data_IF_938373783960
#
_entry.id   IF_938373783960
#
_cell.length_a   1.000
_cell.length_b   1.000
_cell.length_c   1.000
_cell.angle_alpha   90.00
_cell.angle_beta   90.00
_cell.angle_gamma   90.00
#
_symmetry.space_group_name_H-M   'P 1'
#
loop_
_entity.id
_entity.type
_entity.pdbx_description
1 polymer ?
#
# COMPACT_ATOMS: atom_id res chain seq x y z
N UNK A 1 9.44 22.30 10.74
CA UNK A 1 9.61 21.49 9.33
C UNK A 1 9.55 21.96 7.63
N UNK A 2 10.14 23.60 7.91
CA UNK A 2 9.43 24.48 7.24
C UNK A 2 10.48 23.78 5.32
N UNK A 3 11.15 23.10 5.88
CA UNK A 3 11.77 22.38 4.19
C UNK A 3 11.09 20.95 4.38
N UNK A 4 10.37 20.30 5.02
CA UNK A 4 9.81 18.68 4.52
C UNK A 4 8.97 19.20 3.83
N UNK A 5 9.10 18.30 2.74
CA UNK A 5 8.32 17.80 1.10
C UNK A 5 7.60 16.60 1.24
N UNK A 6 8.35 16.06 2.02
CA UNK A 6 7.73 14.21 2.30
C UNK A 6 7.33 14.01 3.53
N UNK A 7 6.11 13.45 3.85
CA UNK A 7 6.00 12.70 4.78
C UNK A 7 5.34 11.26 4.55
N UNK A 8 6.05 10.27 5.04
CA UNK A 8 5.40 8.89 5.21
C UNK A 8 5.30 8.42 6.57
N UNK A 9 4.67 8.02 6.68
CA UNK A 9 4.35 7.02 8.30
C UNK A 9 3.71 5.28 7.40
N UNK A 10 3.69 4.89 8.75
CA UNK A 10 3.49 3.71 8.72
C UNK A 10 2.41 3.40 10.09
N UNK A 11 1.72 3.00 10.48
CA UNK A 11 1.01 3.14 11.50
C UNK A 11 -0.33 1.34 12.18
N UNK A 12 0.08 0.31 13.22
CA UNK A 12 -1.15 -0.47 13.04
C UNK A 12 -1.76 -0.04 14.43
N UNK A 13 -3.07 -0.71 14.36
CA UNK A 13 -4.06 -0.68 15.94
C UNK A 13 -3.93 0.56 15.78
N UNK A 14 -4.18 0.40 17.37
CA UNK A 14 -4.63 1.92 18.05
C UNK A 14 -3.80 3.33 17.77
N UNK A 15 -2.53 3.35 17.50
CA UNK A 15 -1.98 4.02 16.72
C UNK A 15 -1.95 4.98 15.70
N UNK A 16 -2.57 3.94 14.46
CA UNK A 16 -3.25 4.93 13.65
C UNK A 16 -4.00 5.92 13.58
N UNK A 17 -5.17 5.83 14.50
CA UNK A 17 -5.69 7.20 14.96
C UNK A 17 -4.98 8.22 15.40
N UNK A 18 -3.92 8.22 15.92
CA UNK A 18 -3.01 9.09 16.82
C UNK A 18 -2.34 9.91 15.32
N UNK A 19 -1.50 8.92 14.82
CA UNK A 19 -0.58 8.94 13.56
C UNK A 19 -1.25 9.77 12.79
N UNK A 20 -2.55 9.39 12.06
CA UNK A 20 -3.96 10.01 11.42
C UNK A 20 -3.41 11.88 11.68
N UNK A 21 -4.14 11.75 12.71
CA UNK A 21 -4.42 13.50 13.60
C UNK A 21 -3.39 14.28 13.55
N UNK A 22 -1.92 13.52 13.65
CA UNK A 22 -0.70 13.93 13.50
C UNK A 22 -0.50 14.37 12.23
N UNK A 23 -0.32 13.74 11.33
CA UNK A 23 -0.77 13.88 9.68
C UNK A 23 -1.49 15.05 9.34
N UNK A 24 -2.64 15.06 9.86
CA UNK A 24 -3.51 15.92 9.35
C UNK A 24 -3.30 17.28 9.83
N UNK A 25 -2.67 17.59 11.20
CA UNK A 25 -2.09 18.82 11.77
C UNK A 25 -1.16 19.26 10.82
N UNK A 26 -0.11 18.15 10.31
CA UNK A 26 0.91 18.53 9.82
C UNK A 26 0.77 19.23 8.31
N UNK A 27 -0.33 18.83 7.80
CA UNK A 27 -0.68 18.98 6.52
C UNK A 27 -1.45 20.69 6.48
N UNK A 28 -1.93 20.35 7.73
CA UNK A 28 -2.97 22.21 8.25
C UNK A 28 -1.35 22.92 8.06
N UNK A 29 -0.56 22.78 9.08
CA UNK A 29 0.61 23.67 9.12
C UNK A 29 1.47 23.86 8.26
N UNK A 30 1.67 23.17 7.41
CA UNK A 30 3.04 22.65 6.39
C UNK A 30 2.27 22.12 5.01
N UNK A 31 1.63 22.91 4.57
CA UNK A 31 0.59 22.25 3.39
C UNK A 31 1.51 21.97 1.97
N UNK A 32 2.48 22.54 1.77
CA UNK A 32 3.67 22.41 1.15
C UNK A 32 4.23 20.48 1.20
N UNK A 33 3.76 19.88 2.67
CA UNK A 33 4.48 18.28 2.68
C UNK A 33 3.27 17.58 1.94
N UNK A 34 3.57 16.62 1.18
CA UNK A 34 2.80 15.32 0.80
C UNK A 34 3.17 14.14 1.53
N UNK A 35 2.06 13.91 1.76
CA UNK A 35 2.12 12.04 2.49
C UNK A 35 2.22 11.04 1.21
N UNK A 36 3.25 10.06 1.39
CA UNK A 36 3.50 9.17 0.38
C UNK A 36 3.82 7.65 1.34
N UNK A 37 2.85 6.68 0.63
CA UNK A 37 3.14 5.26 1.04
C UNK A 37 3.76 4.99 1.26
N UNK A 38 4.18 3.92 2.63
CA UNK A 38 5.63 3.52 3.16
C UNK A 38 5.65 2.07 2.48
N UNK A 39 7.23 1.85 1.95
CA UNK A 39 7.60 0.64 1.77
C UNK A 39 6.82 -0.74 3.13
N UNK A 40 7.15 -1.70 2.66
CA UNK A 40 7.14 -2.69 1.16
C UNK A 40 5.82 -2.31 0.68
N UNK A 41 4.62 -1.83 1.42
CA UNK A 41 3.35 -1.74 0.53
C UNK A 41 3.00 -1.29 -0.27
N UNK A 42 2.28 -1.73 -1.23
CA UNK A 42 1.56 -1.35 -2.45
C UNK A 42 0.48 -0.19 -1.79
N UNK A 43 0.30 0.64 -2.71
CA UNK A 43 -0.70 2.16 -2.12
C UNK A 43 -1.70 1.43 -1.59
N UNK A 44 -2.90 0.51 -2.54
CA UNK A 44 -4.07 0.09 -1.75
C UNK A 44 -3.95 -0.57 -0.68
N UNK A 45 -2.96 -1.20 -0.68
CA UNK A 45 -2.42 -2.26 1.05
C UNK A 45 -2.35 -1.08 2.05
N UNK A 46 -1.33 -0.46 1.66
CA UNK A 46 -1.01 1.18 2.21
C UNK A 46 -2.15 1.56 3.34
N UNK A 47 -2.86 2.23 2.48
CA UNK A 47 -4.48 2.80 2.85
C UNK A 47 -5.10 1.92 3.42
N UNK A 48 -4.67 0.66 3.69
CA UNK A 48 -6.15 -0.08 4.54
C UNK A 48 -5.09 -0.60 5.85
N UNK A 49 -3.28 -0.17 5.62
CA UNK A 49 -3.09 -0.52 7.07
C UNK A 49 -2.90 0.50 7.85
N UNK A 50 -3.21 1.69 7.15
CA UNK A 50 -3.06 3.22 8.05
C UNK A 50 -4.95 3.54 8.11
N UNK A 51 -5.43 2.51 8.18
CA UNK A 51 -7.23 3.42 8.57
C UNK A 51 -7.23 2.52 9.75
N UNK A 52 -7.81 3.45 10.63
CA UNK A 52 -8.16 3.77 11.86
C UNK A 52 -9.51 2.95 12.75
N UNK A 53 -9.55 1.50 11.87
CA UNK A 53 -10.76 0.71 12.49
C UNK A 53 -9.80 -0.48 13.09
N UNK A 54 -10.12 -0.55 14.20
CA UNK A 54 -9.70 -1.97 14.80
C UNK A 54 -10.07 -3.36 14.11
N UNK A 55 -10.74 -3.24 13.84
CA UNK A 55 -11.22 -5.12 13.36
C UNK A 55 -10.73 -4.97 11.85
N UNK A 56 -10.77 -4.29 11.11
CA UNK A 56 -10.19 -4.12 9.46
C UNK A 56 -8.55 -4.34 10.47
N UNK A 57 -7.90 -3.79 11.13
CA UNK A 57 -6.43 -3.75 11.39
C UNK A 57 -6.22 -5.31 12.16
N UNK A 58 -7.42 -6.04 12.48
CA UNK A 58 -6.93 -7.43 13.17
C UNK A 58 -6.93 -8.14 12.11
N UNK A 59 -7.61 -7.95 10.66
CA UNK A 59 -7.95 -8.90 9.59
C UNK A 59 -6.56 -8.82 9.03
N UNK A 60 -5.79 -7.37 8.56
CA UNK A 60 -4.73 -7.34 8.07
C UNK A 60 -3.25 -7.74 9.05
N UNK A 61 -3.36 -7.42 10.54
CA UNK A 61 -2.54 -8.57 11.37
C UNK A 61 -2.31 -9.74 11.11
N UNK A 62 -3.18 -9.94 10.82
CA UNK A 62 -3.78 -11.39 10.82
C UNK A 62 -3.09 -12.07 9.16
N UNK A 63 -3.37 -11.67 8.15
CA UNK A 63 -2.65 -11.45 6.93
C UNK A 63 -1.21 -11.50 6.83
N UNK A 64 -0.37 -10.57 7.81
CA UNK A 64 1.04 -10.60 8.02
C UNK A 64 1.46 -11.45 8.67
N UNK A 65 0.70 -12.21 9.52
CA UNK A 65 0.87 -13.10 10.46
C UNK A 65 0.82 -14.40 9.76
N UNK A 66 -0.08 -14.53 9.09
CA UNK A 66 0.36 -15.84 8.45
C UNK A 66 1.11 -16.06 6.90
N UNK A 67 1.20 -14.70 6.29
CA UNK A 67 2.67 -14.81 5.34
C UNK A 67 4.40 -14.95 5.99
N UNK A 68 3.86 -14.28 7.30
CA UNK A 68 4.99 -14.28 8.24
C UNK A 68 5.10 -15.93 8.53
N UNK A 69 4.13 -16.94 9.17
CA UNK A 69 4.18 -18.23 9.43
C UNK A 69 5.08 -19.07 8.04
N UNK A 70 4.25 -18.89 7.32
CA UNK A 70 4.39 -19.59 5.94
C UNK A 70 5.98 -20.03 5.41
N UNK A 71 6.74 -18.64 5.43
CA UNK A 71 7.64 -18.04 5.16
C UNK A 71 8.56 -18.86 6.58
N UNK A 72 7.89 -18.83 7.67
CA UNK A 72 8.96 -19.39 8.82
C UNK A 72 9.31 -20.76 8.91
N UNK A 73 8.09 -21.40 8.99
CA UNK A 73 8.34 -23.07 8.66
C UNK A 73 7.77 -23.53 7.40
N UNK A 74 8.89 -23.97 6.70
CA UNK A 74 9.38 -24.70 5.74
C UNK A 74 8.63 -25.77 5.40
N UNK A 75 7.76 -26.40 6.81
CA UNK A 75 6.80 -27.85 6.62
C UNK A 75 5.10 -27.41 6.49
N UNK A 76 5.01 -26.27 7.23
CA UNK A 76 3.83 -25.95 6.71
C UNK A 76 3.70 -25.52 5.27
N UNK A 77 4.65 -24.79 4.53
CA UNK A 77 4.90 -24.12 3.43
C UNK A 77 5.18 -25.33 1.96
N UNK A 78 5.65 -26.90 2.70
CA UNK A 78 5.36 -27.75 1.68
C UNK A 78 4.06 -28.41 1.83
N UNK A 79 3.42 -28.37 2.65
CA UNK A 79 2.20 -28.87 2.74
C UNK A 79 1.05 -27.97 2.38
N UNK A 80 0.95 -27.05 2.40
CA UNK A 80 0.62 -25.52 2.04
C UNK A 80 0.67 -26.16 0.22
N UNK A 81 1.57 -25.87 0.02
CA UNK A 81 1.77 -26.42 -1.41
C UNK A 81 1.44 -27.85 -2.17
N UNK A 82 1.06 -28.79 -1.65
CA UNK A 82 0.50 -29.83 -1.66
C UNK A 82 -1.15 -29.78 -1.71
N UNK A 83 -1.60 -28.69 -0.64
CA UNK A 83 -2.80 -28.80 -0.63
C UNK A 83 -3.15 -27.78 -1.54
N UNK A 84 -2.48 -26.98 -2.41
CA UNK A 84 -2.92 -25.91 -3.44
C UNK A 84 -2.92 -26.95 -4.61
N UNK A 85 -1.80 -27.54 -5.00
CA UNK A 85 -2.11 -28.64 -5.62
C UNK A 85 -3.40 -29.41 -5.60
N UNK A 86 -3.72 -30.24 -4.81
CA UNK A 86 -4.48 -31.00 -4.42
C UNK A 86 -6.32 -30.21 -5.22
N UNK A 87 -6.18 -29.25 -4.43
CA UNK A 87 -7.62 -28.21 -4.04
C UNK A 87 -8.10 -27.55 -5.79
N UNK A 88 -6.74 -27.12 -6.49
CA UNK A 88 -6.80 -26.52 -7.84
C UNK A 88 -6.67 -27.22 -8.72
N UNK A 89 -5.74 -28.67 -9.09
CA UNK A 89 -5.44 -29.45 -10.26
C UNK A 89 -6.31 -29.48 -11.13
N UNK A 90 -7.44 -29.15 -10.77
CA UNK A 90 -8.63 -29.39 -11.81
C UNK A 90 -9.07 -28.32 -12.63
N UNK A 91 -8.58 -27.38 -12.36
CA UNK A 91 -8.26 -26.09 -13.25
C UNK A 91 -6.82 -25.94 -14.23
N UNK A 92 -6.90 -25.58 -14.89
CA UNK A 92 -5.92 -25.64 -15.60
C UNK A 92 -5.09 -24.34 -15.73
N UNK A 93 -3.87 -24.02 -15.03
CA UNK A 93 -3.22 -23.23 -14.60
C UNK A 93 -3.34 -22.44 -13.64
N UNK A 94 -4.48 -22.62 -12.59
CA UNK A 94 -4.24 -22.28 -11.25
C UNK A 94 -3.46 -22.26 -10.63
N UNK A 95 -3.33 -23.76 -10.43
CA UNK A 95 -2.29 -24.48 -9.52
C UNK A 95 -0.73 -23.18 -9.59
N UNK A 96 -0.20 -22.98 -10.77
CA UNK A 96 0.57 -21.93 -11.13
C UNK A 96 0.78 -20.58 -10.58
N UNK A 97 -0.44 -19.97 -10.90
CA UNK A 97 -1.11 -18.60 -10.54
C UNK A 97 -1.06 -18.66 -9.24
N UNK A 98 -1.94 -19.54 -8.22
CA UNK A 98 -1.84 -19.47 -6.60
C UNK A 98 -0.87 -19.38 -6.11
N UNK A 99 0.23 -20.57 -6.57
CA UNK A 99 1.77 -20.64 -6.00
C UNK A 99 2.48 -19.18 -6.27
N UNK A 100 2.77 -18.83 -7.28
CA UNK A 100 3.02 -17.30 -7.91
C UNK A 100 3.12 -16.18 -6.88
N UNK A 101 1.43 -16.00 -6.99
CA UNK A 101 0.79 -15.00 -5.78
C UNK A 101 1.02 -14.94 -4.71
N UNK A 102 1.34 -16.28 -4.03
CA UNK A 102 2.06 -16.86 -2.86
C UNK A 102 3.64 -16.44 -2.34
N UNK A 103 4.46 -16.21 -3.18
CA UNK A 103 5.99 -16.18 -3.07
C UNK A 103 6.02 -15.09 -2.50
N UNK A 104 7.01 -14.58 -1.96
CA UNK A 104 7.60 -13.57 -1.73
C UNK A 104 7.10 -12.94 -0.59
N UNK A 105 7.16 -11.44 -0.49
CA UNK A 105 6.31 -10.78 0.68
C UNK A 105 4.77 -9.88 0.05
N UNK A 106 4.00 -11.15 -0.08
CA UNK A 106 2.96 -11.20 -1.03
C UNK A 106 1.66 -10.11 -0.21
N UNK A 107 1.76 -10.32 0.97
CA UNK A 107 0.59 -9.92 1.82
C UNK A 107 1.14 -7.74 1.80
N UNK A 108 2.33 -7.69 1.00
CA UNK A 108 2.47 -6.06 0.93
C UNK A 108 2.11 -5.65 -0.52
N UNK A 109 1.66 -6.84 -1.22
CA UNK A 109 1.33 -6.34 -3.04
C UNK A 109 0.15 -5.98 -2.93
N UNK A 110 -0.43 -5.63 -4.33
CA UNK A 110 -1.81 -5.31 -4.62
C UNK A 110 -2.54 -6.22 -4.15
N UNK A 111 -2.31 -7.47 -4.45
CA UNK A 111 -3.48 -8.31 -4.68
C UNK A 111 -3.67 -9.74 -3.35
N UNK A 112 -2.71 -8.76 -1.93
CA UNK A 112 -2.85 -9.50 -0.79
C UNK A 112 -3.93 -10.19 -0.07
N UNK A 113 -5.17 -9.65 -0.07
CA UNK A 113 -6.59 -9.98 0.21
C UNK A 113 -7.34 -11.18 -0.89
N UNK A 114 -6.36 -10.50 -2.33
CA UNK A 114 -7.25 -12.04 -2.92
C UNK A 114 -6.26 -13.33 -3.00
N UNK A 115 -5.13 -13.33 -2.80
CA UNK A 115 -3.83 -14.18 -2.17
C UNK A 115 -4.55 -14.87 -0.91
N UNK A 116 -4.75 -14.24 -0.08
CA UNK A 116 -5.48 -14.73 1.12
C UNK A 116 -6.62 -15.52 0.44
N UNK A 117 -7.30 -15.21 0.45
CA UNK A 117 -8.56 -15.93 -0.15
C UNK A 117 -8.58 -17.16 -1.41
N UNK A 118 -7.58 -17.15 -1.90
CA UNK A 118 -7.38 -18.12 -2.41
C UNK A 118 -6.11 -19.79 -1.18
N UNK A 119 -5.31 -18.91 -0.77
CA UNK A 119 -5.04 -19.69 0.16
C UNK A 119 -5.91 -20.15 1.23
N UNK A 120 -6.35 -19.83 1.22
CA UNK A 120 -7.43 -19.80 3.00
C UNK A 120 -7.93 -21.23 3.42
N UNK A 121 -8.67 -21.86 2.09
CA UNK A 121 -9.08 -23.29 2.81
C UNK A 121 -7.71 -24.68 2.61
N UNK A 122 -7.02 -23.98 1.34
CA UNK A 122 -5.18 -25.29 1.61
C UNK A 122 -4.77 -24.67 2.28
N UNK A 123 -5.07 -23.66 3.48
CA UNK A 123 -3.95 -23.20 4.42
C UNK A 123 -4.52 -24.03 6.03
N UNK A 124 -5.96 -24.07 6.00
CA UNK A 124 -6.71 -24.27 7.52
C UNK A 124 -6.94 -26.05 7.14
N UNK A 125 -6.79 -26.68 5.60
CA UNK A 125 -6.50 -28.44 5.57
C UNK A 125 -4.86 -28.45 6.08
N UNK A 126 -3.38 -27.87 5.86
CA UNK A 126 -2.76 -27.58 6.45
C UNK A 126 -2.39 -27.72 7.72
N UNK A 127 -2.88 -26.75 8.23
CA UNK A 127 -2.75 -26.43 10.13
C UNK A 127 -3.29 -27.84 10.44
N UNK A 128 -4.86 -27.94 10.04
CA UNK A 128 -5.57 -29.23 10.52
C UNK A 128 -5.05 -30.28 10.40
N UNK A 129 -4.12 -30.57 9.41
CA UNK A 129 -3.09 -31.81 9.53
C UNK A 129 -2.05 -32.11 10.47
N UNK A 130 -0.99 -30.69 10.24
CA UNK A 130 0.09 -30.66 11.31
C UNK A 130 -0.93 -30.04 12.93
N UNK A 131 -1.72 -29.97 13.29
CA UNK A 131 -1.84 -29.97 14.65
C UNK A 131 -2.46 -31.52 15.29
N UNK A 132 -3.11 -32.34 13.92
CA UNK A 132 -3.38 -33.72 14.45
C UNK A 132 -2.44 -34.71 13.92
N UNK A 133 -1.03 -34.77 13.61
CA UNK A 133 0.10 -35.66 12.83
C UNK A 133 0.75 -35.55 14.37
N UNK A 134 0.01 -36.69 15.46
CA UNK A 134 1.53 -37.16 16.22
C UNK A 134 2.64 -37.43 15.85
N UNK A 135 2.95 -36.98 13.81
CA UNK A 135 4.63 -37.22 13.85
C UNK A 135 5.31 -35.76 13.21
N UNK A 136 4.81 -34.90 13.44
CA UNK A 136 5.02 -33.47 13.26
C UNK A 136 6.56 -33.51 13.94
N UNK A 137 7.20 -32.94 13.13
CA UNK A 137 8.81 -32.40 14.17
C UNK A 137 8.37 -30.90 14.22
N UNK A 138 7.28 -30.36 14.47
CA UNK A 138 7.00 -29.26 14.53
C UNK A 138 6.90 -28.47 16.15
N UNK A 139 7.93 -27.50 16.44
CA UNK A 139 7.97 -27.14 17.98
C UNK A 139 6.93 -26.44 18.46
N UNK A 140 6.34 -27.06 19.98
CA UNK A 140 5.26 -26.79 20.33
C UNK A 140 4.67 -25.32 20.40
N UNK A 141 5.52 -23.98 20.39
CA UNK A 141 5.19 -23.38 20.41
C UNK A 141 4.63 -22.47 19.14
N UNK A 142 4.80 -23.53 18.11
CA UNK A 142 4.74 -23.25 16.45
C UNK A 142 2.91 -23.96 16.27
N UNK A 143 2.72 -24.79 16.99
CA UNK A 143 1.60 -25.55 16.81
C UNK A 143 0.56 -24.65 17.86
N UNK A 144 0.64 -23.88 19.17
CA UNK A 144 0.13 -23.17 19.79
C UNK A 144 -0.21 -21.60 18.45
N UNK A 145 0.87 -21.10 18.08
CA UNK A 145 0.57 -20.10 17.09
C UNK A 145 -0.32 -20.48 15.88
N UNK A 146 -0.54 -22.06 15.18
CA UNK A 146 -1.07 -22.23 14.25
C UNK A 146 -2.48 -22.48 14.80
N UNK A 147 -2.94 -23.05 16.14
CA UNK A 147 -4.34 -23.13 16.65
C UNK A 147 -4.84 -21.89 16.84
N UNK A 148 -4.23 -21.02 17.35
CA UNK A 148 -4.55 -19.24 17.40
C UNK A 148 -5.02 -18.66 16.19
N UNK A 149 -4.09 -18.76 14.88
CA UNK A 149 -4.17 -18.87 13.91
C UNK A 149 -5.72 -19.14 13.29
N UNK A 150 -5.64 -20.26 13.24
CA UNK A 150 -7.16 -21.40 12.63
C UNK A 150 -8.21 -20.63 13.28
N UNK A 151 -8.25 -20.09 14.56
CA UNK A 151 -9.76 -19.58 14.77
C UNK A 151 -10.36 -18.52 14.83
N UNK A 152 -8.65 -17.00 14.24
CA UNK A 152 -8.97 -16.54 13.60
C UNK A 152 -9.58 -16.18 12.31
N UNK A 153 -8.92 -17.27 11.52
CA UNK A 153 -9.29 -17.66 10.38
C UNK A 153 -10.24 -18.43 9.90
N UNK A 154 -10.95 -19.35 10.75
CA UNK A 154 -12.41 -19.71 10.75
C UNK A 154 -13.67 -18.84 11.59
N UNK A 155 -13.13 -17.60 11.38
CA UNK A 155 -14.43 -16.40 11.86
C UNK A 155 -14.96 -15.60 10.48
N UNK A 156 -16.33 -15.60 10.52
CA UNK A 156 -17.06 -15.19 9.03
C UNK A 156 -16.64 -13.62 9.12
N UNK A 157 -16.27 -13.04 10.14
CA UNK A 157 -15.90 -11.52 10.28
C UNK A 157 -14.47 -11.08 9.38
N UNK A 158 -13.16 -11.83 9.76
CA UNK A 158 -11.95 -12.51 8.86
C UNK A 158 -12.78 -12.14 7.13
N UNK A 159 -13.72 -13.68 6.86
CA UNK A 159 -13.95 -13.82 5.66
C UNK A 159 -14.82 -12.92 5.14
N UNK A 160 -15.91 -12.14 5.41
CA UNK A 160 -16.04 -11.41 4.92
C UNK A 160 -15.44 -9.78 4.83
N UNK A 161 -14.39 -9.51 5.72
CA UNK A 161 -13.90 -8.19 5.32
C UNK A 161 -12.65 -8.41 4.53
N UNK A 162 -12.09 -9.82 4.20
CA UNK A 162 -10.99 -10.13 3.07
C UNK A 162 -11.89 -9.47 1.49
N UNK A 163 -13.03 -10.27 1.61
CA UNK A 163 -14.09 -10.31 0.38
C UNK A 163 -14.24 -8.47 0.21
N UNK A 164 -14.74 -7.62 1.36
CA UNK A 164 -14.80 -6.18 1.05
C UNK A 164 -13.75 -5.74 0.40
N UNK A 165 -12.63 -6.19 1.26
CA UNK A 165 -11.10 -5.30 1.43
C UNK A 165 -10.67 -5.65 -0.37
N UNK A 166 -10.74 -6.95 -0.79
CA UNK A 166 -10.36 -6.93 -1.99
C UNK A 166 -11.02 -6.32 -3.12
N UNK A 167 -12.65 -6.20 -2.46
CA UNK A 167 -13.42 -6.21 -3.72
C UNK A 167 -13.28 -4.21 -3.96
N UNK A 168 -13.16 -3.59 -2.45
CA UNK A 168 -12.76 -2.10 -2.66
C UNK A 168 -11.37 -1.71 -3.33
N UNK A 169 -10.83 -1.92 -2.77
CA UNK A 169 -9.19 -1.49 -3.14
C UNK A 169 -9.09 -1.91 -4.57
N UNK A 170 -9.39 -3.07 -5.64
CA UNK A 170 -9.65 -2.72 -6.90
C UNK A 170 -9.72 -1.34 -7.28
N UNK A 171 -10.52 -0.88 -6.87
CA UNK A 171 -10.60 0.87 -7.34
C UNK A 171 -9.48 1.65 -7.28
N UNK A 172 -8.68 1.25 -6.40
CA UNK A 172 -7.63 2.64 -6.30
C UNK A 172 -6.12 1.63 -6.52
N UNK A 173 -6.54 -0.03 -7.27
CA UNK A 173 -4.86 -0.77 -7.54
C UNK A 173 -3.88 -0.39 -8.61
N UNK A 174 -5.56 0.18 -9.40
CA UNK A 174 -4.71 1.59 -10.89
C UNK A 174 -3.54 2.32 -10.78
N UNK A 175 -3.76 2.92 -8.86
CA UNK A 175 -2.25 4.21 -8.83
C UNK A 175 -1.45 3.50 -8.56
N UNK A 176 -1.39 1.97 -8.01
CA UNK A 176 -0.20 1.75 -8.02
C UNK A 176 1.34 2.00 -9.16
N UNK A 177 0.77 1.45 -9.70
CA UNK A 177 1.83 1.97 -11.43
C UNK A 177 2.44 3.42 -11.73
N UNK A 178 1.37 4.18 -11.44
CA UNK A 178 1.57 5.52 -11.47
C UNK A 178 2.37 6.04 -10.33
N UNK A 179 1.99 5.72 -9.17
CA UNK A 179 2.88 6.41 -8.10
C UNK A 179 4.18 5.57 -8.40
N UNK A 180 4.39 4.54 -8.72
CA UNK A 180 5.99 3.35 -9.13
C UNK A 180 6.41 4.43 -9.81
N UNK A 181 5.77 5.27 -10.63
CA UNK A 181 6.98 6.66 -11.92
C UNK A 181 7.04 5.53 -12.97
N UNK A 182 5.97 4.02 -13.49
CA UNK A 182 5.91 3.63 -14.90
C UNK A 182 5.09 4.35 -15.68
N UNK A 183 4.11 5.15 -15.44
CA UNK A 183 3.45 5.70 -16.21
C UNK A 183 3.27 7.10 -16.33
N UNK A 184 4.11 7.46 -15.56
CA UNK A 184 3.94 9.07 -14.76
C UNK A 184 4.28 10.73 -15.93
N UNK A 185 3.38 10.79 -16.59
CA UNK A 185 3.27 12.06 -17.54
C UNK A 185 1.83 12.84 -15.92
N UNK A 186 2.50 13.93 -15.77
CA UNK A 186 1.39 14.37 -14.66
C UNK A 186 0.14 14.47 -15.18
N UNK A 187 -0.54 14.31 -16.48
CA UNK A 187 -1.95 14.39 -17.16
C UNK A 187 -2.47 13.09 -16.89
N UNK A 188 -1.83 11.85 -17.42
CA UNK A 188 -1.91 10.76 -16.94
C UNK A 188 -2.12 10.36 -15.50
N UNK A 189 -1.36 10.78 -14.57
CA UNK A 189 -1.88 10.70 -13.58
C UNK A 189 -2.84 10.98 -12.52
N UNK A 190 -2.85 12.58 -12.61
CA UNK A 190 -4.47 12.93 -12.54
C UNK A 190 -5.65 12.81 -13.27
N UNK A 191 -5.83 12.13 -14.20
CA UNK A 191 -6.36 11.45 -14.87
C UNK A 191 -6.68 9.77 -14.20
N UNK A 192 -5.60 9.09 -14.02
CA UNK A 192 -5.72 7.98 -13.39
C UNK A 192 -6.50 7.87 -11.96
N UNK A 193 -6.47 9.32 -11.06
CA UNK A 193 -6.62 9.84 -9.76
C UNK A 193 -8.28 10.00 -9.72
N UNK A 194 -8.46 10.70 -10.84
CA UNK A 194 -9.80 11.14 -10.75
C UNK A 194 -10.76 9.96 -11.39
N UNK A 195 -10.42 8.88 -12.30
CA UNK A 195 -11.09 7.85 -12.45
C UNK A 195 -11.01 6.76 -10.81
N UNK A 196 -10.33 6.72 -10.08
CA UNK A 196 -10.20 5.92 -9.39
C UNK A 196 -11.56 6.69 -8.02
N UNK A 197 -11.32 7.95 -8.14
CA UNK A 197 -12.33 8.81 -7.42
C UNK A 197 -13.53 8.83 -8.03
N UNK A 198 -13.74 8.77 -9.25
CA UNK A 198 -15.18 8.68 -9.97
C UNK A 198 -15.85 7.06 -9.91
N UNK A 199 -14.44 5.49 -9.72
CA UNK A 199 -14.97 4.25 -9.46
C UNK A 199 -15.32 4.33 -7.89
N UNK A 200 -14.40 4.67 -7.15
CA UNK A 200 -15.07 4.38 -5.46
C UNK A 200 -16.19 5.23 -5.08
N UNK A 201 -16.51 6.56 -5.83
CA UNK A 201 -18.21 6.88 -5.83
C UNK A 201 -19.16 6.56 -6.27
N UNK A 202 -19.21 5.83 -7.65
CA UNK A 202 -20.11 4.60 -8.20
C UNK A 202 -19.91 3.22 -7.39
N UNK A 203 -18.69 3.01 -6.68
CA UNK A 203 -18.98 1.60 -5.60
C UNK A 203 -20.05 2.24 -4.26
N UNK A 204 -20.04 3.30 -3.97
CA UNK A 204 -20.52 4.05 -2.85
C UNK A 204 -22.20 4.43 -3.45
N UNK A 205 -22.29 4.95 -4.25
CA UNK A 205 -23.68 4.75 -4.63
C UNK A 205 -24.26 3.83 -5.01
N UNK A 206 -23.64 2.27 -5.43
CA UNK A 206 -24.70 1.51 -6.15
C UNK A 206 -24.02 0.23 -4.71
N UNK A 207 -23.54 0.77 -3.26
CA UNK A 207 -23.30 -0.64 -2.52
C UNK A 207 -24.30 -1.70 -2.36
N UNK A 208 -25.66 -1.30 -2.69
CA UNK A 208 -26.42 -2.63 -2.20
C UNK A 208 -26.42 -3.25 -3.18
N UNK A 209 -26.08 -2.97 -4.54
CA UNK A 209 -26.03 -3.69 -5.01
C UNK A 209 -24.41 -4.81 -5.16
N UNK A 210 -23.57 -4.05 -5.02
CA UNK A 210 -21.99 -5.14 -4.89
C UNK A 210 -21.95 -5.05 -3.57
N UNK A 211 -22.66 -4.93 -2.53
CA UNK A 211 -22.34 -5.47 -1.16
C UNK A 211 -22.79 -6.71 -1.14
N UNK A 212 -24.69 -6.63 -1.55
CA UNK A 212 -25.12 -8.22 -1.71
C UNK A 212 -24.19 -9.27 -2.57
N UNK A 213 -23.35 -8.86 -3.80
CA UNK A 213 -22.55 -9.89 -4.11
C UNK A 213 -21.71 -10.55 -3.06
N UNK A 214 -20.95 -9.60 -2.23
CA UNK A 214 -19.55 -9.73 -1.55
C UNK A 214 -20.54 -10.45 -0.17
N UNK A 215 -21.25 -10.41 -0.10
CA UNK A 215 -21.85 -11.20 0.95
C UNK A 215 -22.32 -12.23 0.76
N UNK A 216 -22.59 -12.98 -0.66
CA UNK A 216 -22.80 -14.14 -0.83
C UNK A 216 -22.04 -14.78 -0.78
N UNK A 217 -20.57 -14.02 -1.33
CA UNK A 217 -19.86 -15.01 -2.04
C UNK A 217 -18.87 -14.87 -0.46
N UNK A 218 -18.89 -14.38 0.65
CA UNK A 218 -18.58 -14.51 1.63
C UNK A 218 -19.27 -15.41 2.52
N UNK A 219 -20.72 -15.63 2.54
CA UNK A 219 -21.27 -16.73 2.72
C UNK A 219 -21.21 -18.10 2.11
N UNK A 220 -21.10 -17.96 0.90
CA UNK A 220 -20.50 -19.08 -0.09
C UNK A 220 -18.94 -19.84 0.39
N UNK A 221 -18.04 -19.32 0.55
CA UNK A 221 -16.69 -19.62 1.58
C UNK A 221 -17.00 -19.87 2.83
N UNK A 222 -17.95 -19.09 3.37
CA UNK A 222 -17.82 -19.61 4.99
C UNK A 222 -18.42 -21.33 5.12
N UNK A 223 -19.75 -21.29 4.39
CA UNK A 223 -20.30 -22.90 4.51
C UNK A 223 -19.22 -23.61 3.55
N UNK A 224 -18.87 -23.34 2.84
CA UNK A 224 -17.83 -24.18 2.16
C UNK A 224 -16.35 -24.88 3.13
N UNK A 225 -16.00 -23.96 3.94
CA UNK A 225 -15.16 -23.81 5.29
C UNK A 225 -16.02 -24.37 6.95
N UNK A 226 -17.13 -24.51 7.10
CA UNK A 226 -17.99 -25.40 8.07
C UNK A 226 -17.72 -24.21 8.73
N UNK A 227 -17.78 -22.63 8.62
CA UNK A 227 -17.58 -21.34 9.52
C UNK A 227 -18.89 -20.94 9.54
N UNK A 228 -19.67 -21.24 11.02
CA UNK A 228 -20.94 -20.57 11.37
C UNK A 228 -21.13 -18.83 11.25
N UNK A 229 -22.09 -18.43 10.01
CA UNK A 229 -22.23 -17.12 9.74
C UNK A 229 -23.30 -17.01 11.25
N UNK A 230 -22.77 -16.47 11.88
CA UNK A 230 -23.28 -15.79 13.42
C UNK A 230 -23.68 -14.26 13.11
N UNK A 231 -24.08 -13.84 13.49
CA UNK A 231 -24.43 -12.30 14.17
C UNK A 231 -22.97 -11.38 15.39
N UNK A 232 -22.93 -10.63 14.79
CA UNK A 232 -21.65 -10.03 15.55
C UNK A 232 -21.93 -9.81 17.04
N UNK A 233 -21.18 -10.11 18.16
CA UNK A 233 -21.64 -9.96 19.49
C UNK A 233 -22.22 -8.81 19.75
N UNK A 234 -21.75 -7.06 19.69
CA UNK A 234 -21.93 -5.93 19.50
C UNK A 234 -23.70 -5.66 18.99
N UNK A 235 -24.28 -6.99 18.48
CA UNK A 235 -25.72 -6.77 17.99
C UNK A 235 -26.50 -7.40 19.07
N UNK A 236 -25.93 -8.05 19.96
CA UNK A 236 -26.48 -9.00 20.88
C UNK A 236 -26.30 -7.95 22.32
N UNK A 237 -25.78 -7.26 22.50
CA UNK A 237 -25.64 -6.32 23.73
C UNK A 237 -26.50 -4.92 23.41
N UNK A 238 -26.41 -4.63 22.73
CA UNK A 238 -27.42 -3.28 22.64
C UNK A 238 -29.10 -3.07 22.66
N UNK A 239 -29.37 -3.85 23.63
CA UNK A 239 -30.38 -4.52 24.10
C UNK A 239 -31.08 -3.07 24.65
N UNK A 240 -31.38 -2.26 24.61
CA UNK A 240 -31.89 -1.06 24.82
C UNK A 240 -33.37 -0.79 24.07
N UNK A 241 -34.51 -0.89 24.68
CA UNK A 241 -36.04 -1.25 24.17
C UNK A 241 -36.53 -0.10 23.26
N UNK A 242 -36.44 -0.14 22.02
CA UNK A 242 -37.11 0.78 21.08
C UNK A 242 -37.63 -0.10 19.67
N UNK A 243 -38.25 0.05 19.25
CA UNK A 243 -38.97 -0.69 17.75
C UNK A 243 -37.85 -0.59 17.20
N UNK A 244 -36.41 -0.66 17.06
CA UNK A 244 -35.43 -0.85 15.36
C UNK A 244 -35.97 -1.87 14.81
N UNK A 245 -36.52 -2.15 13.60
CA UNK A 245 -36.22 -3.61 12.80
C UNK A 245 -35.24 -4.06 13.25
N UNK A 246 -34.89 -5.41 13.33
CA UNK A 246 -33.32 -5.85 13.50
C UNK A 246 -32.96 -5.96 12.03
N UNK A 247 -31.83 -4.86 11.94
CA UNK A 247 -30.88 -4.78 10.79
C UNK A 247 -30.60 -6.56 10.29
N UNK A 248 -30.84 -7.03 8.52
CA UNK A 248 -30.07 -8.05 8.88
C UNK A 248 -28.75 -7.43 8.96
N UNK A 249 -27.94 -9.32 8.96
CA UNK A 249 -26.80 -9.73 8.82
C UNK A 249 -26.03 -8.89 7.62
N UNK A 250 -26.92 -8.78 6.38
CA UNK A 250 -26.05 -8.19 5.17
C UNK A 250 -26.25 -6.70 5.43
N UNK A 251 -27.29 -6.34 5.85
CA UNK A 251 -27.10 -4.72 6.42
C UNK A 251 -26.18 -3.71 7.40
N UNK A 252 -26.07 -5.04 8.37
CA UNK A 252 -25.04 -4.91 9.40
C UNK A 252 -23.50 -4.50 8.32
N UNK A 253 -22.92 -5.55 7.89
CA UNK A 253 -21.65 -5.78 7.25
C UNK A 253 -21.87 -4.40 6.28
N UNK A 254 -22.60 -4.37 5.46
CA UNK A 254 -23.29 -3.09 4.61
C UNK A 254 -22.35 -1.75 5.20
N UNK A 255 -23.25 -1.54 6.54
CA UNK A 255 -23.07 -0.27 7.01
C UNK A 255 -21.74 0.25 8.29
N UNK A 256 -22.00 -0.93 8.48
CA UNK A 256 -20.42 -1.06 9.48
C UNK A 256 -18.79 -1.57 9.26
N UNK A 257 -19.12 -2.24 7.65
CA UNK A 257 -17.72 -2.52 6.91
C UNK A 257 -17.87 -1.96 5.67
N UNK A 258 -18.55 -2.05 5.16
CA UNK A 258 -18.00 -1.81 3.43
C UNK A 258 -18.57 -0.12 3.02
N UNK A 259 -19.03 -0.02 3.47
CA UNK A 259 -19.35 1.59 3.58
C UNK A 259 -18.41 2.68 4.13
N UNK A 260 -18.31 2.01 5.38
CA UNK A 260 -16.83 2.80 6.20
C UNK A 260 -15.60 2.42 5.50
N UNK A 261 -15.28 1.31 5.07
CA UNK A 261 -14.47 1.44 3.68
C UNK A 261 -14.21 2.27 2.51
N UNK A 262 -15.02 2.14 1.88
CA UNK A 262 -15.73 2.66 0.91
C UNK A 262 -15.18 4.25 1.17
N UNK A 263 -15.81 4.88 2.32
CA UNK A 263 -15.97 6.31 2.40
C UNK A 263 -14.70 6.50 2.81
N UNK A 264 -13.69 6.31 3.70
CA UNK A 264 -12.46 6.07 4.08
C UNK A 264 -11.20 5.96 2.58
N UNK A 265 -11.76 5.68 1.56
CA UNK A 265 -10.55 5.26 0.89
C UNK A 265 -10.87 6.32 0.14
N UNK A 266 -12.47 6.92 -0.23
CA UNK A 266 -12.63 8.31 -0.96
C UNK A 266 -11.89 9.45 -0.17
N UNK A 267 -11.88 9.77 1.45
CA UNK A 267 -11.61 10.35 2.01
C UNK A 267 -9.94 10.69 2.02
N UNK A 268 -9.26 9.15 2.10
CA UNK A 268 -7.87 9.24 2.14
C UNK A 268 -7.04 9.08 0.97
N UNK A 269 -7.56 8.88 -0.32
CA UNK A 269 -7.06 9.03 -1.80
C UNK A 269 -7.29 10.64 -1.73
N UNK A 270 -7.70 11.57 -1.88
CA UNK A 270 -8.51 12.85 -2.08
C UNK A 270 -7.53 13.31 -0.96
N UNK A 271 -6.88 12.95 0.39
CA UNK A 271 -5.92 13.30 1.17
C UNK A 271 -4.58 13.68 0.92
N UNK A 272 -3.69 11.95 0.62
CA UNK A 272 -3.23 11.66 0.08
C UNK A 272 -2.38 12.07 -1.45
N UNK A 273 -3.71 11.91 -2.19
CA UNK A 273 -3.25 12.49 -4.12
C UNK A 273 -3.80 13.56 -3.85
N UNK A 274 -3.88 14.46 -3.08
CA UNK A 274 -3.96 15.78 -3.19
C UNK A 274 -3.80 16.90 -4.09
N UNK A 275 -4.24 18.28 -3.69
CA UNK A 275 -3.60 19.47 -5.14
C UNK A 275 -2.18 19.02 -5.09
N UNK A 276 -1.40 19.15 -3.60
CA UNK A 276 0.31 19.48 -3.69
C UNK A 276 0.25 18.54 -4.39
N UNK A 277 0.45 16.92 -3.77
CA UNK A 277 1.07 15.83 -4.58
C UNK A 277 0.83 15.77 -5.79
N UNK A 278 -0.20 16.18 -6.56
CA UNK A 278 -0.61 16.28 -8.34
C UNK A 278 0.32 17.61 -8.59
N UNK A 279 0.95 18.22 -7.96
CA UNK A 279 1.64 19.63 -8.20
C UNK A 279 2.99 18.91 -8.05
N UNK A 280 3.47 19.00 -7.47
CA UNK A 280 5.01 18.63 -6.92
C UNK A 280 5.16 16.58 -8.23
N UNK A 281 4.25 15.88 -8.27
CA UNK A 281 5.08 14.85 -9.61
C UNK A 281 4.54 15.40 -10.78
N UNK A 282 4.11 16.73 -11.11
CA UNK A 282 4.53 17.43 -12.51
C UNK A 282 5.87 17.38 -12.93
N UNK A 283 6.44 17.59 -11.80
CA UNK A 283 8.19 17.99 -12.25
C UNK A 283 8.58 16.64 -12.62
N UNK A 284 7.75 15.29 -13.00
CA UNK A 284 8.47 14.42 -13.39
C UNK A 284 8.83 14.42 -14.68
N UNK A 285 7.87 15.25 -15.12
CA UNK A 285 8.08 15.65 -16.89
C UNK A 285 9.09 16.66 -17.11
N UNK A 286 10.39 16.70 -15.99
CA UNK A 286 11.56 17.24 -16.12
C UNK A 286 12.65 16.16 -16.53
N UNK A 287 12.63 14.95 -16.18
CA UNK A 287 12.68 13.46 -16.31
C UNK A 287 13.33 13.24 -18.05
N UNK A 288 14.10 13.31 -18.44
CA UNK A 288 14.73 13.47 -20.05
C UNK A 288 13.93 12.60 -20.68
N UNK A 289 13.50 11.18 -20.56
CA UNK A 289 12.79 10.00 -21.44
C UNK A 289 11.54 10.84 -21.34
N UNK A 290 10.47 11.46 -20.80
CA UNK A 290 9.28 12.10 -20.94
C UNK A 290 9.49 13.16 -21.43
N UNK A 291 10.75 13.82 -21.58
CA UNK A 291 10.98 15.29 -22.34
C UNK A 291 11.20 14.86 -23.50
N UNK A 292 11.36 13.48 -24.09
CA UNK A 292 11.30 13.00 -25.66
C UNK A 292 10.52 12.39 -26.24
N UNK A 293 9.89 11.85 -25.73
CA UNK A 293 8.67 10.99 -25.65
C UNK A 293 7.35 12.26 -25.66
N UNK A 294 7.40 13.30 -25.43
CA UNK A 294 6.17 13.67 -25.73
C UNK A 294 6.45 15.48 -26.17
N UNK A 295 4.71 15.92 -26.68
CA UNK A 295 4.70 17.35 -26.71
C UNK A 295 4.75 18.18 -25.70
N UNK A 296 6.04 17.61 -25.15
CA UNK A 296 6.45 18.97 -23.80
C UNK A 296 6.67 20.02 -23.98
N UNK A 297 5.52 21.02 -23.26
CA UNK A 297 5.75 22.11 -23.54
C UNK A 297 5.40 22.94 -22.30
N UNK A 298 6.71 23.85 -22.12
CA UNK A 298 6.56 24.35 -20.65
C UNK A 298 5.23 25.03 -20.62
N UNK A 299 4.69 25.78 -21.67
CA UNK A 299 3.51 26.99 -21.71
C UNK A 299 2.37 25.73 -20.69
N UNK A 300 2.14 24.51 -21.37
CA UNK A 300 1.05 23.91 -21.28
C UNK A 300 1.32 23.19 -20.28
N UNK A 301 1.90 22.77 -19.04
CA UNK A 301 2.20 21.82 -18.31
C UNK A 301 2.30 22.62 -17.22
N UNK A 302 2.46 23.98 -17.08
CA UNK A 302 2.31 24.16 -15.47
C UNK A 302 3.74 24.05 -14.84
N UNK A 303 4.43 23.60 -14.94
CA UNK A 303 5.82 23.52 -13.98
C UNK A 303 5.67 24.27 -13.54
N UNK A 304 5.84 25.85 -14.18
CA UNK A 304 5.43 26.98 -13.38
C UNK A 304 4.92 27.05 -12.25
N UNK A 305 3.52 26.11 -11.71
CA UNK A 305 3.30 25.88 -10.07
C UNK A 305 4.04 26.06 -9.22
N UNK A 306 5.28 25.76 -9.86
CA UNK A 306 6.52 25.41 -8.77
C UNK A 306 6.45 26.34 -7.37
N UNK A 307 6.00 25.80 -6.35
CA UNK A 307 6.50 26.71 -5.46
C UNK A 307 7.94 27.21 -4.96
N UNK A 308 7.71 28.94 -5.54
CA UNK A 308 9.17 29.89 -5.54
C UNK A 308 10.48 28.99 -4.36
N UNK A 309 9.71 29.16 -3.32
CA UNK A 309 10.49 28.34 -2.55
C UNK A 309 11.24 26.83 -2.65
N UNK A 310 11.21 26.47 -3.63
CA UNK A 310 11.55 25.35 -4.11
C UNK A 310 13.06 25.61 -5.28
N UNK A 311 12.78 27.00 -5.41
CA UNK A 311 13.87 27.19 -6.63
C UNK A 311 15.27 28.04 -6.28
N UNK A 312 16.40 27.13 -6.50
CA UNK A 312 17.04 27.75 -6.31
C UNK A 312 17.29 29.58 -7.07
N UNK A 313 17.18 29.56 -8.10
CA UNK A 313 16.78 30.82 -8.34
C UNK A 313 15.69 31.35 -9.20
N UNK A 314 15.08 31.77 -8.72
CA UNK A 314 13.56 31.79 -9.03
C UNK A 314 13.57 32.97 -10.19
N UNK A 315 14.95 33.82 -10.06
CA UNK A 315 15.16 34.81 -11.53
C UNK A 315 15.06 34.57 -13.01
N UNK A 316 15.88 33.22 -12.53
CA UNK A 316 16.12 32.75 -13.98
C UNK A 316 15.37 31.53 -14.55
N UNK A 317 14.17 30.88 -13.38
CA UNK A 317 13.61 29.67 -13.46
C UNK A 317 13.51 29.42 -15.13
N UNK A 318 12.66 30.45 -15.62
CA UNK A 318 12.11 30.25 -17.23
C UNK A 318 13.06 30.41 -18.05
N UNK A 319 14.01 30.80 -18.29
CA UNK A 319 15.33 30.96 -19.06
C UNK A 319 16.02 29.08 -18.83
N UNK A 320 16.65 29.37 -17.42
CA UNK A 320 16.88 27.92 -17.21
C UNK A 320 16.05 26.57 -18.04
N UNK A 321 14.83 26.65 -17.64
CA UNK A 321 13.43 25.65 -17.88
C UNK A 321 13.48 25.73 -19.70
N UNK A 322 13.67 26.68 -20.34
CA UNK A 322 13.81 26.97 -21.79
C UNK A 322 14.73 26.29 -22.26
N UNK A 323 16.33 26.38 -21.73
CA UNK A 323 17.49 25.84 -22.11
C UNK A 323 17.32 24.50 -22.11
N UNK A 324 16.87 23.54 -20.72
CA UNK A 324 16.45 22.72 -20.44
C UNK A 324 15.51 21.67 -21.38
N UNK A 325 14.64 22.36 -22.42
CA UNK A 325 13.63 21.79 -22.72
C UNK A 325 14.28 21.92 -24.25
N UNK A 326 15.39 22.91 -24.94
CA UNK A 326 15.97 22.43 -26.26
C UNK A 326 17.35 21.12 -26.17
N UNK A 327 17.49 21.40 -24.90
CA UNK A 327 18.59 20.01 -24.48
C UNK A 327 18.20 18.71 -25.00
N UNK A 328 17.03 18.81 -24.46
CA UNK A 328 16.40 17.03 -24.32
C UNK A 328 15.10 17.01 -25.18
N UNK A 329 14.36 17.83 -26.31
CA UNK A 329 13.03 17.76 -27.43
C UNK A 329 13.68 16.54 -28.40
N UNK A 330 14.99 16.71 -28.50
CA UNK A 330 15.76 15.94 -29.68
C UNK A 330 16.66 14.82 -29.34
N UNK A 331 16.95 14.56 -28.04
CA UNK A 331 18.30 13.93 -27.36
C UNK A 331 17.53 12.27 -27.82
N UNK A 332 16.31 11.96 -28.09
CA UNK A 332 16.46 10.39 -28.02
C UNK A 332 16.68 9.75 -29.09
N UNK A 333 16.99 10.66 -30.58
CA UNK A 333 17.25 10.24 -31.75
C UNK A 333 18.77 10.08 -31.50
N UNK A 334 19.83 10.45 -30.63
CA UNK A 334 21.17 10.73 -30.20
C UNK A 334 21.58 9.30 -29.50
N UNK A 335 20.99 9.30 -28.22
CA UNK A 335 21.36 8.30 -26.85
C UNK A 335 19.90 7.67 -26.20
N UNK A 336 20.51 6.92 -25.54
CA UNK A 336 19.92 6.30 -24.44
C UNK A 336 19.55 7.58 -23.46
N UNK A 337 18.46 8.13 -22.58
CA UNK A 337 18.11 9.18 -21.99
C UNK A 337 17.69 8.39 -20.56
N UNK A 338 17.91 9.10 -19.47
CA UNK A 338 17.64 9.19 -18.50
C UNK A 338 15.91 8.89 -17.76
N UNK A 339 16.15 7.87 -17.57
CA UNK A 339 14.39 7.26 -17.32
C UNK A 339 14.05 7.27 -15.91
N UNK A 340 14.74 8.04 -14.89
CA UNK A 340 14.39 7.55 -13.68
C UNK A 340 15.42 9.68 -13.19
N UNK A 341 14.71 9.99 -11.72
CA UNK A 341 14.69 11.39 -10.80
C UNK A 341 16.35 11.13 -10.42
N UNK A 342 16.59 10.00 -10.45
CA UNK A 342 17.79 9.70 -10.21
C UNK A 342 19.29 9.77 -10.70
N UNK A 343 18.63 8.76 -12.11
CA UNK A 343 19.40 9.02 -13.33
C UNK A 343 19.69 10.62 -13.88
N UNK A 344 18.73 11.33 -13.58
CA UNK A 344 18.36 12.82 -14.40
C UNK A 344 19.94 13.71 -13.36
N UNK A 345 19.70 12.93 -12.19
CA UNK A 345 20.40 13.91 -11.06
C UNK A 345 22.16 13.65 -11.50
N UNK A 346 22.33 12.58 -11.82
CA UNK A 346 23.41 12.21 -12.12
C UNK A 346 24.46 12.57 -13.66
N UNK A 347 23.97 13.28 -13.95
CA UNK A 347 24.26 13.51 -15.49
C UNK A 347 25.54 14.78 -14.93
N UNK A 348 26.21 14.78 -15.48
CA UNK A 348 27.43 15.89 -15.42
C UNK A 348 27.05 17.18 -15.50
N UNK A 349 26.27 17.43 -16.12
CA UNK A 349 25.39 18.34 -16.59
C UNK A 349 24.58 19.65 -16.15
N UNK A 350 24.35 18.61 -14.51
CA UNK A 350 22.80 18.74 -13.83
C UNK A 350 23.10 19.77 -13.15
N UNK A 351 24.30 20.31 -12.53
CA UNK A 351 24.82 21.53 -11.94
C UNK A 351 24.61 23.11 -13.02
N UNK A 352 24.39 22.61 -14.12
CA UNK A 352 24.12 24.24 -14.82
C UNK A 352 22.41 24.56 -14.97
N UNK A 353 22.33 23.10 -14.09
CA UNK A 353 20.78 23.48 -14.37
C UNK A 353 19.93 23.60 -12.73
N UNK A 354 20.73 24.91 -11.96
CA UNK A 354 20.07 24.59 -10.25
C UNK A 354 18.63 24.58 -9.85
N UNK A 355 17.67 25.19 -10.62
CA UNK A 355 16.31 24.75 -10.75
C UNK A 355 15.49 23.50 -10.80
N UNK A 356 16.19 22.94 -12.33
CA UNK A 356 15.77 22.01 -12.56
C UNK A 356 16.33 20.72 -11.53
N UNK A 357 17.44 21.01 -11.17
CA UNK A 357 18.41 20.59 -9.90
C UNK A 357 17.64 20.30 -8.47
N UNK A 358 17.26 21.47 -8.33
CA UNK A 358 16.49 21.79 -7.09
C UNK A 358 15.29 20.89 -6.85
N UNK A 359 14.20 21.06 -8.07
CA UNK A 359 13.01 19.87 -8.18
C UNK A 359 13.18 18.66 -7.84
N UNK A 360 13.79 18.04 -9.13
CA UNK A 360 14.22 17.10 -8.42
C UNK A 360 14.86 16.51 -7.34
N UNK A 361 15.96 17.12 -7.04
CA UNK A 361 15.74 16.79 -5.24
C UNK A 361 15.10 16.48 -4.81
N UNK A 362 13.74 17.64 -4.61
CA UNK A 362 12.88 17.80 -3.96
C UNK A 362 11.79 16.75 -3.92
N UNK A 363 11.71 16.44 -5.46
CA UNK A 363 10.91 15.07 -5.85
C UNK A 363 12.27 13.39 -5.44
N UNK A 364 13.00 13.63 -5.61
CA UNK A 364 14.04 12.47 -5.19
C UNK A 364 13.95 12.34 -3.57
N UNK A 365 13.03 13.45 -2.34
CA UNK A 365 12.34 12.97 -1.40
C UNK A 365 11.13 12.62 -1.06
N UNK A 366 10.82 12.17 -2.28
CA UNK A 366 9.11 12.12 -2.26
C UNK A 366 8.74 10.45 -2.25
N UNK A 367 8.75 9.70 -1.39
CA UNK A 367 8.70 8.57 -1.25
C UNK A 367 7.92 7.48 -2.29
N UNK A 368 7.07 8.02 -2.80
CA UNK A 368 6.73 7.35 -4.04
C UNK A 368 7.89 7.40 -5.24
N UNK A 369 8.74 8.55 -5.51
CA UNK A 369 9.44 8.55 -6.33
C UNK A 369 10.60 7.43 -6.11
N UNK A 370 10.40 6.28 -7.16
CA UNK A 370 11.71 5.21 -6.75
C UNK A 370 12.77 5.41 -7.27
N UNK A 371 13.31 5.19 -6.20
CA UNK A 371 15.42 5.17 -5.88
C UNK A 371 15.25 3.94 -6.95
N UNK A 372 16.66 4.34 -7.11
CA UNK A 372 17.66 2.98 -7.92
C UNK A 372 18.26 2.39 -7.09
N UNK A 373 18.37 0.86 -7.55
CA UNK A 373 18.89 -0.36 -6.35
C UNK A 373 20.35 -0.16 -5.91
N UNK A 374 21.00 0.34 -6.17
CA UNK A 374 22.33 0.98 -5.83
C UNK A 374 21.85 1.87 -4.53
N UNK A 375 20.69 2.56 -5.02
CA UNK A 375 20.41 3.62 -3.42
C UNK A 375 19.40 2.46 -2.26
N UNK A 376 19.04 1.91 -2.83
CA UNK A 376 17.84 0.42 -2.26
C UNK A 376 19.38 -0.06 -1.33
N UNK A 377 20.08 -0.91 -2.12
CA UNK A 377 21.11 -1.63 -1.05
C UNK A 377 21.57 -0.89 -0.09
N UNK A 378 21.75 0.66 -0.14
CA UNK A 378 22.73 1.30 0.99
C UNK A 378 21.21 1.53 2.01
N UNK A 379 19.96 1.52 1.28
CA UNK A 379 18.86 1.49 2.54
C UNK A 379 18.58 0.58 2.96
N UNK A 380 18.20 -0.89 2.43
CA UNK A 380 18.32 -2.25 3.52
C UNK A 380 19.71 -2.41 4.26
N UNK A 381 20.93 -2.11 3.64
CA UNK A 381 21.60 -1.82 4.84
C UNK A 381 21.46 -1.03 6.17
N UNK A 382 20.89 0.26 6.01
CA UNK A 382 20.41 1.12 6.96
C UNK A 382 19.83 0.35 7.67
N UNK A 383 18.45 0.07 7.18
CA UNK A 383 17.51 -0.58 8.11
C UNK A 383 17.87 -2.22 8.41
N UNK A 384 18.66 -2.83 7.73
CA UNK A 384 18.98 -3.85 8.53
C UNK A 384 20.10 -3.74 9.60
N UNK A 385 20.89 -2.64 9.55
CA UNK A 385 21.14 -2.22 10.68
C UNK A 385 20.68 -1.48 12.02
N UNK A 386 19.79 -1.03 11.50
CA UNK A 386 18.64 -0.36 12.19
C UNK A 386 17.51 -1.38 13.17
N UNK A 387 17.59 -2.90 12.67
CA UNK A 387 16.82 -3.83 13.05
C UNK A 387 17.40 -4.79 13.93
N UNK A 388 19.21 -4.52 13.53
CA UNK A 388 19.72 -4.89 14.65
C UNK A 388 20.13 -4.17 15.95
N UNK A 389 20.40 -3.15 15.47
CA UNK A 389 20.25 -2.37 16.79
C UNK A 389 18.46 -2.29 17.76
N UNK A 390 17.91 -2.45 17.44
CA UNK A 390 16.07 -3.04 17.82
C UNK A 390 16.26 -4.19 18.14
N UNK A 391 16.77 -5.12 17.85
CA UNK A 391 16.84 -6.58 18.77
C UNK A 391 17.72 -6.75 19.47
N UNK A 392 19.01 -6.07 19.57
CA UNK A 392 20.35 -6.37 20.43
C UNK A 392 20.29 -5.54 21.66
N UNK A 393 19.35 -4.22 21.83
CA UNK A 393 19.27 -3.48 22.70
C UNK A 393 18.03 -3.83 23.38
N UNK A 394 17.93 -3.73 24.86
CA UNK A 394 16.85 -3.65 25.35
C UNK A 394 16.00 -2.36 25.47
N UNK A 395 14.64 -2.39 25.37
CA UNK A 395 13.90 -1.58 25.13
C UNK A 395 14.22 -0.09 25.74
N UNK A 396 14.80 -0.17 27.42
CA UNK A 396 14.79 0.79 28.03
C UNK A 396 16.29 1.59 28.11
N UNK A 397 17.00 0.72 26.72
CA UNK A 397 18.53 1.63 26.70
C UNK A 397 18.69 2.26 25.01
N UNK A 398 17.31 1.85 24.56
CA UNK A 398 17.38 2.72 22.88
C UNK A 398 17.36 4.07 22.89
N UNK A 399 18.17 4.73 22.84
CA UNK A 399 18.04 5.85 22.56
C UNK A 399 18.11 6.80 21.00
N UNK A 400 17.53 7.32 20.33
CA UNK A 400 17.71 8.01 19.29
C UNK A 400 18.93 8.33 18.57
N UNK A 401 19.07 9.02 19.09
CA UNK A 401 20.69 9.20 18.75
C UNK A 401 21.23 8.37 18.04
N UNK A 402 21.67 7.57 19.36
CA UNK A 402 22.72 6.29 19.62
C UNK A 402 22.36 5.12 17.85
N UNK A 403 20.39 5.44 17.88
CA UNK A 403 20.04 4.34 16.61
C UNK A 403 20.10 5.42 15.50
N UNK A 404 20.49 6.50 15.41
CA UNK A 404 21.20 7.42 13.83
C UNK A 404 22.12 7.23 13.73
N UNK A 405 23.54 7.09 14.97
CA UNK A 405 24.61 6.67 14.98
C UNK A 405 25.08 5.59 14.30
N UNK A 406 24.42 4.50 14.69
CA UNK A 406 24.50 3.51 14.91
C UNK A 406 24.36 2.49 13.18
N UNK A 407 22.97 3.43 12.50
CA UNK A 407 22.87 3.06 11.17
C UNK A 407 23.19 3.47 9.69
N UNK A 408 24.27 4.48 10.35
CA UNK A 408 24.91 5.52 9.34
C UNK A 408 26.31 5.33 9.08
N UNK A 409 27.01 4.55 10.24
CA UNK A 409 28.11 3.60 10.09
C UNK A 409 28.53 2.62 9.41
#
# INVERSE_FOLDING_TARGET
MEHCRGFTYLSSGAMCQKLKDLSCRMLRDFPQVVLSPSEPYAFNVWLIRSMPILPIQDVVDTVEQVACIIRQSETLAKKLDAKITASYSHIKGEVDRVKESCQNHWEHTTDAFQTMLDILEPLLNSIGEMCTSALSDVDADTVVVLLMLKEKLKNFDFIITLVVLKNTLCCVSILNPSLRGIISISSTLQYTISNALKLLNKHMQEIDIFHRKWFSDAVARAKKLGVPVNLPVEMVTNGDGAEKPQASLEDYYREALSKKVLQYLVDEVKRVLGTEMARILRWLSLVPSYMADHNFSIRKDKVADANLNNLARPDSFYDELGCWEVKWRHASKRRILPTSVFATLKIPDIGFYPNVQSLLRVLGTIPCVRAESDVYGHYDMVLDRYQSYMKELPAEKRLSNMAFVYVNQ
#
